data_IF_561318804352
#
_entry.id   IF_561318804352
#
_cell.length_a   1.000
_cell.length_b   1.000
_cell.length_c   1.000
_cell.angle_alpha   90.00
_cell.angle_beta   90.00
_cell.angle_gamma   90.00
#
_symmetry.space_group_name_H-M   'P 1'
#
loop_
_entity.id
_entity.type
_entity.pdbx_description
1 polymer ?
#
# COMPACT_ATOMS: atom_id res chain seq x y z
N UNK A 1 2.88 1.69 -6.53
CA UNK A 1 3.73 1.65 -4.82
C UNK A 1 5.30 2.67 -5.35
N UNK A 2 5.34 3.31 -4.89
CA UNK A 2 6.90 4.03 -4.89
C UNK A 2 7.87 3.29 -3.25
N UNK A 3 8.72 3.03 -3.91
CA UNK A 3 10.29 2.37 -2.85
C UNK A 3 10.80 3.99 -3.29
N UNK A 4 11.56 4.57 -2.03
CA UNK A 4 12.18 5.97 -1.80
C UNK A 4 13.44 4.86 -1.05
N UNK A 5 14.27 5.37 -1.33
CA UNK A 5 15.70 4.95 -0.65
C UNK A 5 15.96 5.25 0.51
N UNK A 6 16.92 5.88 1.52
CA UNK A 6 16.83 6.37 3.42
C UNK A 6 17.06 7.88 2.70
N UNK A 7 17.90 8.66 1.37
CA UNK A 7 16.97 10.20 1.39
C UNK A 7 16.06 10.52 1.04
N UNK A 8 15.69 11.83 1.23
CA UNK A 8 14.52 12.29 0.56
C UNK A 8 14.06 12.36 -0.67
N UNK A 9 13.29 11.47 -1.33
CA UNK A 9 12.98 11.86 -2.82
C UNK A 9 12.01 12.02 -2.95
N UNK A 10 11.98 13.22 -4.31
CA UNK A 10 10.55 13.98 -4.48
C UNK A 10 10.89 13.29 -6.21
N UNK A 11 9.04 12.90 -5.85
CA UNK A 11 9.04 12.29 -7.19
C UNK A 11 7.46 12.63 -7.75
N UNK A 12 7.12 12.74 -9.13
CA UNK A 12 6.66 13.81 -9.95
C UNK A 12 5.63 13.02 -10.64
N UNK A 13 4.18 13.04 -10.79
CA UNK A 13 3.61 12.15 -11.67
C UNK A 13 2.16 13.20 -12.09
N UNK A 14 2.62 12.34 -13.50
CA UNK A 14 1.27 13.32 -14.51
C UNK A 14 -0.09 13.01 -13.94
N UNK A 15 -1.33 13.77 -13.39
CA UNK A 15 -2.39 13.30 -12.57
C UNK A 15 -3.26 13.91 -13.20
N UNK A 16 -3.01 14.62 -14.83
CA UNK A 16 -4.04 14.98 -15.55
C UNK A 16 -4.94 14.12 -16.18
N UNK A 17 -4.81 13.02 -16.63
CA UNK A 17 -5.84 11.74 -17.49
C UNK A 17 -6.46 11.23 -16.11
N UNK A 18 -6.50 11.68 -14.26
CA UNK A 18 -7.72 10.88 -13.26
C UNK A 18 -8.26 12.32 -12.44
N UNK A 19 -8.22 13.44 -13.36
CA UNK A 19 -9.01 14.77 -12.88
C UNK A 19 -9.96 14.61 -13.26
N UNK A 20 -11.08 15.16 -12.72
CA UNK A 20 -12.27 15.70 -12.48
C UNK A 20 -12.58 16.85 -12.78
N UNK A 21 -13.85 17.72 -13.65
CA UNK A 21 -13.98 18.46 -13.73
C UNK A 21 -14.63 19.17 -12.49
N UNK A 22 -15.34 18.19 -11.12
CA UNK A 22 -16.12 19.14 -9.99
C UNK A 22 -15.02 18.95 -8.86
N UNK A 23 -14.61 17.84 -8.23
CA UNK A 23 -14.49 17.52 -7.05
C UNK A 23 -12.72 16.25 -6.89
N UNK A 24 -11.79 16.54 -6.76
CA UNK A 24 -10.68 15.99 -6.98
C UNK A 24 -10.13 15.70 -5.53
N UNK A 25 -9.59 14.78 -5.21
CA UNK A 25 -9.33 14.20 -3.68
C UNK A 25 -7.80 14.05 -4.23
N UNK A 26 -6.46 14.38 -3.44
CA UNK A 26 -5.53 13.96 -3.44
C UNK A 26 -4.92 13.13 -2.20
N UNK A 27 -4.61 12.09 -2.25
CA UNK A 27 -5.16 11.04 -1.16
C UNK A 27 -3.68 10.20 -1.11
N UNK A 28 -2.88 10.48 -0.23
CA UNK A 28 -1.16 9.59 0.25
C UNK A 28 -1.74 8.33 1.58
N UNK A 29 -0.95 7.47 0.95
CA UNK A 29 -0.92 6.35 2.08
C UNK A 29 0.59 6.03 1.99
N UNK A 30 1.14 6.66 3.41
CA UNK A 30 2.53 6.50 3.48
C UNK A 30 2.82 5.12 4.44
N UNK A 31 4.40 4.94 4.46
CA UNK A 31 4.96 4.53 5.46
C UNK A 31 6.47 4.53 5.12
N UNK A 32 6.78 5.08 6.65
CA UNK A 32 8.28 5.24 6.02
C UNK A 32 9.13 3.56 6.20
N UNK A 33 10.21 3.49 5.28
CA UNK A 33 11.09 2.47 4.75
C UNK A 33 11.57 2.16 6.53
N UNK A 34 11.57 0.84 6.50
CA UNK A 34 12.33 0.47 7.55
C UNK A 34 13.98 0.41 7.45
N UNK A 35 14.90 0.36 8.28
CA UNK A 35 14.39 0.58 9.78
C UNK A 35 13.92 1.99 10.60
N UNK A 36 13.80 3.15 9.32
CA UNK A 36 13.40 4.53 9.80
C UNK A 36 11.65 4.28 10.26
N UNK A 37 11.02 3.48 10.77
CA UNK A 37 9.66 3.31 11.02
C UNK A 37 9.14 4.63 11.57
N UNK A 38 10.02 5.91 12.53
CA UNK A 38 9.45 6.70 13.06
C UNK A 38 9.12 7.57 12.17
N UNK A 39 9.21 7.77 10.97
CA UNK A 39 9.08 9.23 10.35
C UNK A 39 7.91 8.96 9.77
N UNK A 40 7.11 10.40 9.95
CA UNK A 40 5.58 10.14 9.66
C UNK A 40 5.62 11.98 8.80
N UNK A 41 6.75 12.24 8.09
CA UNK A 41 6.64 13.77 7.35
C UNK A 41 6.97 13.52 5.99
N UNK A 42 5.66 14.03 5.46
CA UNK A 42 5.78 14.10 3.67
C UNK A 42 5.30 15.36 3.38
N UNK A 43 5.62 15.90 1.97
CA UNK A 43 5.29 17.10 1.73
C UNK A 43 4.64 16.64 0.14
N UNK A 44 3.93 17.54 -0.22
CA UNK A 44 3.33 17.43 -1.54
C UNK A 44 2.58 18.64 -2.04
N UNK A 45 3.40 18.49 -3.31
CA UNK A 45 3.21 19.65 -4.26
C UNK A 45 2.14 19.59 -5.65
N UNK A 46 1.22 20.46 -5.37
CA UNK A 46 0.31 20.07 -6.65
C UNK A 46 0.65 21.60 -7.60
N UNK A 47 0.66 21.41 -8.99
CA UNK A 47 0.79 21.88 -9.78
C UNK A 47 0.78 21.88 -11.18
N UNK A 48 0.77 22.68 -11.80
CA UNK A 48 0.17 22.14 -13.56
C UNK A 48 -0.01 24.26 -14.21
N UNK A 49 -0.94 23.97 -15.23
CA UNK A 49 -1.56 25.04 -15.50
C UNK A 49 -3.26 24.91 -15.61
N UNK A 50 -4.00 26.04 -15.24
CA UNK A 50 -5.42 25.83 -15.15
C UNK A 50 -6.02 26.33 -16.67
N UNK A 51 -7.24 25.62 -16.39
CA UNK A 51 -8.19 25.75 -17.94
C UNK A 51 -7.92 27.40 -19.01
N UNK A 52 -7.26 28.33 -17.99
CA UNK A 52 -7.13 29.54 -18.62
C UNK A 52 -5.82 29.76 -19.15
N UNK A 53 -4.91 28.51 -19.24
CA UNK A 53 -3.51 28.75 -19.32
C UNK A 53 -2.48 29.20 -18.38
N UNK A 54 -3.17 29.71 -17.43
CA UNK A 54 -2.27 30.25 -15.98
C UNK A 54 -1.50 29.16 -15.17
N UNK A 55 -0.42 28.94 -15.34
CA UNK A 55 0.23 28.43 -14.09
C UNK A 55 -0.21 28.38 -12.83
N UNK A 56 -0.16 27.31 -11.80
CA UNK A 56 -0.28 27.24 -10.50
C UNK A 56 0.41 26.30 -9.79
N UNK A 57 0.55 26.80 -8.77
CA UNK A 57 1.31 25.40 -7.20
C UNK A 57 0.58 25.59 -6.39
N UNK A 58 0.83 24.72 -5.56
CA UNK A 58 0.00 24.46 -3.64
C UNK A 58 0.65 23.23 -3.72
N UNK A 59 0.82 23.65 -2.23
CA UNK A 59 1.71 23.03 -1.15
C UNK A 59 0.80 21.79 -0.16
N UNK A 60 1.33 21.19 0.19
CA UNK A 60 0.20 20.48 1.42
C UNK A 60 1.10 21.81 2.67
N UNK A 61 -0.01 21.64 3.42
CA UNK A 61 -0.24 22.66 4.52
C UNK A 61 -0.98 22.32 5.81
N UNK A 62 -1.32 22.58 6.93
CA UNK A 62 -1.55 22.76 8.14
C UNK A 62 -3.21 22.34 7.59
N UNK A 63 -3.67 22.53 6.89
CA UNK A 63 -5.65 22.37 6.21
C UNK A 63 -5.18 20.99 5.99
N UNK A 64 -4.44 20.05 5.92
CA UNK A 64 -4.29 18.63 5.07
C UNK A 64 -4.97 17.58 6.17
N UNK A 65 -5.78 16.68 6.08
CA UNK A 65 -6.22 15.79 7.09
C UNK A 65 -5.46 14.53 7.04
N UNK A 66 -5.02 13.82 8.06
CA UNK A 66 -4.11 12.76 8.04
C UNK A 66 -5.09 12.13 9.29
N UNK A 67 -4.60 10.83 9.19
CA UNK A 67 -4.99 9.80 10.30
C UNK A 67 -3.69 8.66 10.37
N UNK A 68 -3.81 7.67 11.33
CA UNK A 68 -3.37 6.33 11.51
C UNK A 68 -3.59 5.83 10.57
N UNK A 69 -3.24 4.93 9.28
CA UNK A 69 -3.18 3.87 8.32
C UNK A 69 -3.50 2.58 9.25
N UNK A 70 -4.22 1.78 8.62
CA UNK A 70 -4.50 0.37 8.95
C UNK A 70 -3.23 -0.41 9.24
N UNK A 71 -2.33 0.04 8.14
CA UNK A 71 -0.67 -0.76 8.19
C UNK A 71 0.29 0.28 8.60
N UNK A 72 1.42 -0.79 9.42
CA UNK A 72 2.34 -0.22 9.66
C UNK A 72 3.58 -1.22 9.64
N UNK A 73 5.11 -0.70 9.60
CA UNK A 73 6.28 -1.57 9.73
C UNK A 73 6.23 -1.79 10.83
N UNK A 74 6.55 -2.76 11.88
CA UNK A 74 7.13 -2.92 12.61
C UNK A 74 8.72 -2.91 12.91
N UNK A 75 9.29 -2.91 13.85
CA UNK A 75 10.60 -2.88 14.43
C UNK A 75 11.52 -3.49 13.46
N UNK A 76 10.91 -5.43 13.65
CA UNK A 76 11.48 -6.22 13.36
C UNK A 76 10.96 -6.77 11.52
N UNK A 77 11.00 -5.42 10.70
CA UNK A 77 10.47 -5.34 9.21
C UNK A 77 9.36 -6.46 8.90
N UNK A 78 8.56 -6.83 9.70
CA UNK A 78 7.49 -7.37 9.31
C UNK A 78 6.45 -6.00 8.97
N UNK A 79 5.40 -6.37 8.47
CA UNK A 79 3.72 -5.19 8.04
C UNK A 79 3.10 -6.25 8.69
N UNK A 80 2.12 -4.91 9.76
CA UNK A 80 0.98 -5.71 10.98
C UNK A 80 0.11 -4.89 9.58
N UNK A 81 -1.07 -5.31 9.85
CA UNK A 81 -2.33 -4.85 8.90
C UNK A 81 -3.70 -5.12 9.75
N UNK A 82 -4.05 -4.29 9.93
CA UNK A 82 -5.38 -3.95 10.72
C UNK A 82 -6.51 -3.78 10.46
N UNK A 83 -7.04 -5.42 9.66
CA UNK A 83 -8.80 -5.49 9.13
C UNK A 83 -9.80 -4.62 9.63
N UNK A 84 -9.66 -4.16 10.81
CA UNK A 84 -10.83 -3.81 11.65
C UNK A 84 -11.09 -2.10 11.57
N UNK A 85 -9.64 -1.68 11.08
CA UNK A 85 -9.55 -0.64 10.92
C UNK A 85 -9.04 0.40 9.20
N UNK A 86 -9.57 -0.95 8.61
CA UNK A 86 -9.81 -0.90 7.24
C UNK A 86 -10.87 0.49 6.71
N UNK A 87 -10.79 1.30 6.15
CA UNK A 87 -11.79 2.41 5.71
C UNK A 87 -11.17 2.44 3.75
N UNK A 88 -12.25 1.81 3.36
CA UNK A 88 -12.46 2.33 2.10
C UNK A 88 -12.36 3.27 1.28
N UNK A 89 -13.43 4.44 1.63
CA UNK A 89 -13.76 5.52 1.76
C UNK A 89 -12.75 7.34 1.34
N UNK A 90 -11.52 6.86 2.28
CA UNK A 90 -10.50 7.86 2.58
C UNK A 90 -9.52 7.88 1.28
N UNK A 91 -9.80 7.87 0.17
CA UNK A 91 -9.81 8.18 -1.29
C UNK A 91 -10.66 8.59 -2.14
N UNK A 92 -12.07 8.80 -1.34
CA UNK A 92 -13.13 9.16 -2.15
C UNK A 92 -13.70 10.58 -1.56
N UNK A 93 -14.33 11.35 -2.80
CA UNK A 93 -14.50 13.16 -2.10
C UNK A 93 -15.81 12.71 -0.89
N UNK A 94 -16.69 11.74 -1.02
CA UNK A 94 -17.22 11.59 -0.07
C UNK A 94 -16.74 10.97 1.44
N UNK A 95 -15.31 10.90 1.74
CA UNK A 95 -14.73 10.29 2.84
C UNK A 95 -15.46 10.71 3.91
N UNK A 96 -15.85 10.19 5.41
CA UNK A 96 -16.07 11.02 6.46
C UNK A 96 -14.87 11.69 7.01
N UNK A 97 -14.60 12.83 7.36
CA UNK A 97 -13.69 13.43 8.14
C UNK A 97 -13.30 13.19 9.69
N UNK A 98 -14.57 12.95 10.09
CA UNK A 98 -14.63 12.68 11.74
C UNK A 98 -13.65 12.42 12.20
N UNK A 99 -13.04 11.51 12.26
CA UNK A 99 -12.19 10.37 12.57
C UNK A 99 -10.64 11.19 12.54
N UNK A 100 -10.44 12.15 11.21
CA UNK A 100 -9.21 12.55 10.90
C UNK A 100 -9.18 13.81 11.40
N UNK A 101 -7.53 14.38 11.73
CA UNK A 101 -6.95 15.02 12.38
C UNK A 101 -6.10 16.13 11.24
N UNK A 102 -6.08 17.08 11.91
CA UNK A 102 -5.43 18.25 10.63
C UNK A 102 -3.76 17.85 10.77
N UNK A 103 -3.06 17.98 9.73
CA UNK A 103 -1.66 17.55 9.93
C UNK A 103 -0.99 18.97 10.80
N UNK A 104 -0.05 18.69 11.30
CA UNK A 104 1.25 19.44 11.81
C UNK A 104 2.17 19.84 10.73
N UNK A 105 2.14 21.30 10.70
CA UNK A 105 3.39 21.63 9.45
C UNK A 105 4.23 21.59 10.20
N UNK A 106 5.33 21.13 9.74
CA UNK A 106 7.17 20.75 10.45
C UNK A 106 7.95 21.83 8.93
N UNK A 107 8.78 22.30 9.95
CA UNK A 107 9.82 23.46 8.96
C UNK A 107 10.56 22.10 8.40
N UNK A 108 11.11 22.23 6.99
CA UNK A 108 12.24 21.26 6.54
C UNK A 108 13.50 21.69 7.61
N UNK A 109 14.27 20.71 7.57
CA UNK A 109 15.74 21.05 8.77
C UNK A 109 16.43 21.91 7.87
N UNK A 110 17.52 22.68 7.89
CA UNK A 110 17.94 23.92 7.13
C UNK A 110 18.99 22.96 6.55
N UNK A 111 19.38 22.78 5.29
CA UNK A 111 20.31 21.90 4.84
C UNK A 111 19.98 21.02 4.26
N UNK A 112 18.42 20.58 4.72
CA UNK A 112 17.94 19.08 3.76
C UNK A 112 18.00 19.20 2.56
N UNK A 113 18.87 18.35 2.04
CA UNK A 113 18.78 17.95 0.45
C UNK A 113 18.06 16.97 -0.15
N UNK A 114 16.89 17.54 -0.95
CA UNK A 114 16.32 16.49 -1.47
C UNK A 114 16.53 16.17 -3.09
N UNK A 115 16.88 14.92 -3.27
CA UNK A 115 16.90 14.39 -4.78
C UNK A 115 15.75 14.38 -5.45
N UNK A 116 15.43 15.43 -6.74
CA UNK A 116 14.52 15.03 -7.65
C UNK A 116 14.68 14.29 -8.36
N UNK A 117 13.68 13.04 -8.33
CA UNK A 117 13.66 12.04 -9.71
C UNK A 117 13.17 12.81 -10.53
N UNK A 118 13.58 12.76 -11.49
CA UNK A 118 12.82 12.91 -12.65
C UNK A 118 11.35 11.96 -13.05
N UNK A 119 10.65 12.92 -14.41
CA UNK A 119 9.02 12.41 -14.20
C UNK A 119 9.14 10.90 -15.20
N UNK A 120 10.56 10.17 -15.31
CA UNK A 120 10.44 8.69 -16.03
C UNK A 120 10.61 8.00 -14.82
N UNK A 121 10.42 8.41 -12.96
CA UNK A 121 10.31 7.61 -12.38
C UNK A 121 9.45 5.99 -12.38
N UNK A 122 10.44 5.10 -12.27
CA UNK A 122 9.37 3.85 -12.60
C UNK A 122 8.30 3.54 -11.42
N UNK A 123 7.10 3.52 -11.86
CA UNK A 123 5.87 3.26 -11.04
C UNK A 123 6.19 1.91 -10.79
N UNK A 124 5.85 1.20 -9.76
CA UNK A 124 5.39 -0.44 -9.37
C UNK A 124 4.09 -0.56 -9.63
N UNK A 125 3.90 -1.14 -10.80
CA UNK A 125 2.26 -1.91 -11.24
C UNK A 125 1.86 -2.83 -10.65
N UNK A 126 0.83 -3.39 -11.13
CA UNK A 126 0.28 -4.91 -10.94
C UNK A 126 -0.18 -5.12 -12.40
N UNK A 127 0.76 -6.47 -12.83
CA UNK A 127 0.92 -6.53 -14.42
C UNK A 127 -0.05 -7.79 -14.11
N UNK A 128 -0.16 -8.39 -13.16
CA UNK A 128 -0.74 -9.77 -13.35
C UNK A 128 -0.76 -10.71 -12.11
N UNK A 129 -2.30 -11.23 -12.54
CA UNK A 129 -2.69 -12.32 -11.00
C UNK A 129 -2.69 -13.62 -11.67
N UNK A 130 -2.15 -14.98 -10.54
CA UNK A 130 -2.54 -16.10 -10.49
C UNK A 130 -2.90 -16.78 -9.50
N UNK A 131 -3.12 -17.77 -9.40
CA UNK A 131 -3.77 -18.85 -8.55
C UNK A 131 -2.55 -19.78 -7.86
N UNK A 132 -2.41 -20.06 -6.86
CA UNK A 132 -1.70 -21.42 -6.72
C UNK A 132 -1.62 -22.82 -7.37
N UNK A 133 -0.66 -23.56 -7.41
CA UNK A 133 -0.56 -24.62 -8.19
C UNK A 133 -0.73 -26.48 -7.31
N UNK A 134 0.04 -25.87 -6.14
CA UNK A 134 -0.29 -27.04 -5.19
C UNK A 134 -0.41 -26.39 -3.61
N UNK A 135 -0.93 -26.92 -3.04
CA UNK A 135 -1.05 -26.69 -1.33
C UNK A 135 -1.00 -28.19 -0.67
N UNK A 136 -0.10 -27.88 0.41
CA UNK A 136 0.00 -28.94 1.36
C UNK A 136 -0.04 -28.54 3.15
N UNK A 137 -0.60 -29.50 3.88
CA UNK A 137 -0.84 -28.91 5.21
C UNK A 137 -0.03 -29.73 6.05
N UNK A 138 -0.28 -28.92 7.35
CA UNK A 138 0.43 -29.94 8.72
C UNK A 138 -0.23 -28.92 9.71
N UNK A 139 0.46 -29.81 10.64
CA UNK A 139 -0.46 -29.41 11.99
C UNK A 139 -0.58 -27.39 12.46
N UNK A 140 -0.06 -26.86 11.59
CA UNK A 140 0.71 -25.89 12.02
C UNK A 140 0.20 -24.14 11.06
N UNK A 141 0.06 -25.18 9.92
CA UNK A 141 -0.27 -24.08 8.88
C UNK A 141 -0.67 -24.99 7.33
N UNK A 142 -0.73 -23.81 6.26
CA UNK A 142 -0.64 -24.55 5.26
C UNK A 142 -0.25 -23.78 4.28
N UNK A 143 0.41 -24.21 3.35
CA UNK A 143 1.89 -24.01 2.17
C UNK A 143 0.96 -23.73 0.96
N UNK A 144 1.51 -22.86 0.60
CA UNK A 144 0.61 -22.72 -1.08
C UNK A 144 1.39 -22.52 -2.04
N UNK A 145 2.24 -23.31 -3.06
CA UNK A 145 3.51 -23.03 -4.16
C UNK A 145 2.51 -22.85 -5.57
N UNK A 146 3.51 -21.90 -6.16
CA UNK A 146 2.62 -21.28 -7.67
C UNK A 146 3.69 -21.97 -8.67
N UNK A 147 3.58 -21.98 -9.67
CA UNK A 147 4.47 -22.91 -10.46
C UNK A 147 5.21 -22.38 -11.19
N UNK A 148 5.13 -20.67 -10.90
CA UNK A 148 6.77 -19.72 -11.01
C UNK A 148 6.69 -18.89 -10.18
N UNK A 149 7.69 -18.59 -9.84
CA UNK A 149 8.75 -17.77 -9.39
C UNK A 149 8.13 -15.70 -9.74
N UNK A 150 7.36 -15.29 -8.67
CA UNK A 150 7.50 -13.73 -9.33
C UNK A 150 7.42 -12.58 -8.22
N UNK A 151 7.87 -11.64 -8.15
CA UNK A 151 7.64 -10.70 -7.44
C UNK A 151 6.59 -10.02 -7.42
N UNK A 152 6.26 -9.66 -6.12
CA UNK A 152 5.17 -8.69 -6.12
C UNK A 152 4.38 -9.46 -4.49
N UNK A 153 3.00 -9.51 -4.34
CA UNK A 153 2.24 -9.56 -3.52
C UNK A 153 1.51 -10.79 -3.25
N UNK A 154 1.13 -11.44 -2.22
CA UNK A 154 -0.04 -12.68 -2.35
C UNK A 154 -1.13 -11.86 -1.41
N UNK A 155 -2.59 -12.37 -1.74
CA UNK A 155 -3.54 -12.06 -1.50
C UNK A 155 -4.33 -13.23 -0.82
N UNK A 156 -4.78 -13.19 -0.30
CA UNK A 156 -5.84 -14.62 0.49
C UNK A 156 -7.25 -13.84 0.65
N UNK A 157 -8.25 -14.70 0.29
CA UNK A 157 -9.56 -14.27 0.32
C UNK A 157 -9.70 -15.10 1.92
N UNK A 158 -10.77 -15.02 2.95
CA UNK A 158 -10.61 -15.33 3.99
C UNK A 158 -12.18 -15.16 4.26
N UNK A 159 -12.83 -16.94 4.59
CA UNK A 159 -14.02 -16.85 4.88
C UNK A 159 -14.33 -17.11 5.85
N UNK A 160 -15.41 -16.79 6.54
CA UNK A 160 -15.91 -16.85 8.01
C UNK A 160 -14.83 -16.70 8.83
N UNK A 161 -13.19 -15.52 8.18
CA UNK A 161 -12.78 -15.22 9.45
C UNK A 161 -13.23 -14.35 10.70
N UNK A 162 -13.27 -14.73 12.22
CA UNK A 162 -13.23 -13.89 12.89
C UNK A 162 -12.79 -12.91 13.46
N UNK A 163 -13.71 -11.90 13.64
CA UNK A 163 -12.75 -10.66 14.27
C UNK A 163 -12.00 -10.40 15.24
N UNK A 164 -10.46 -9.64 14.73
CA UNK A 164 -9.80 -10.01 15.91
C UNK A 164 -8.81 -11.37 16.16
N UNK A 165 -8.87 -12.45 15.28
CA UNK A 165 -8.12 -13.42 14.30
C UNK A 165 -7.30 -12.88 13.61
N UNK A 166 -5.97 -13.61 13.93
CA UNK A 166 -4.44 -13.48 13.49
C UNK A 166 -4.34 -14.24 12.34
N UNK A 167 -3.66 -13.58 11.14
CA UNK A 167 -3.28 -14.71 10.27
C UNK A 167 -1.93 -13.72 9.86
N UNK A 168 -0.80 -15.41 9.77
CA UNK A 168 0.52 -14.17 9.77
C UNK A 168 1.22 -15.45 8.48
N UNK A 169 1.93 -14.76 7.24
CA UNK A 169 2.44 -15.00 6.39
C UNK A 169 3.84 -14.06 5.65
N UNK A 170 4.85 -14.95 5.30
CA UNK A 170 5.65 -13.76 4.91
C UNK A 170 6.02 -12.75 5.11
N UNK A 171 5.94 -12.00 6.63
CA UNK A 171 6.39 -10.94 7.17
C UNK A 171 5.44 -10.42 7.30
N UNK A 172 3.81 -10.64 6.73
CA UNK A 172 2.79 -10.48 6.94
C UNK A 172 2.16 -10.50 8.32
N UNK A 173 1.46 -9.33 9.82
CA UNK A 173 0.48 -10.35 10.46
C UNK A 173 -0.85 -9.42 9.91
N UNK A 174 -1.92 -10.08 9.88
CA UNK A 174 -3.15 -9.68 9.56
C UNK A 174 -3.79 -9.77 10.46
N UNK A 175 -4.51 -8.77 11.09
CA UNK A 175 -5.86 -8.76 11.96
C UNK A 175 -7.27 -8.75 11.13
N UNK A 176 -7.64 -9.86 11.33
CA UNK A 176 -9.25 -10.29 10.51
C UNK A 176 -10.50 -9.29 11.11
N UNK A 177 -10.74 -8.54 10.22
CA UNK A 177 -12.16 -7.92 10.54
C UNK A 177 -13.52 -8.17 10.82
N UNK A 178 -13.91 -9.71 10.29
CA UNK A 178 -14.72 -10.35 10.63
C UNK A 178 -15.97 -10.54 9.59
N UNK A 179 -15.74 -9.40 8.80
CA UNK A 179 -16.46 -9.85 6.87
C UNK A 179 -16.29 -11.12 6.50
N UNK A 180 -17.42 -11.46 6.06
CA UNK A 180 -17.49 -13.30 5.20
C UNK A 180 -16.62 -13.39 4.30
N UNK A 181 -16.42 -12.44 3.46
CA UNK A 181 -15.39 -12.79 2.31
C UNK A 181 -13.82 -11.19 2.45
N UNK A 182 -13.66 -11.77 3.59
CA UNK A 182 -12.20 -10.66 3.69
C UNK A 182 -10.97 -10.46 3.19
N UNK A 183 -10.71 -9.94 2.25
CA UNK A 183 -9.02 -9.96 2.09
C UNK A 183 -8.11 -9.69 2.60
N UNK A 184 -7.27 -10.29 2.80
CA UNK A 184 -5.75 -10.35 3.53
C UNK A 184 -4.56 -9.77 2.76
N UNK A 185 -3.82 -8.84 2.65
CA UNK A 185 -2.83 -8.64 1.56
C UNK A 185 -1.95 -7.55 2.57
N UNK A 186 -0.70 -7.29 2.25
CA UNK A 186 0.29 -6.71 2.78
C UNK A 186 -0.32 -5.20 1.68
N UNK A 187 -0.18 -3.82 2.55
CA UNK A 187 -0.05 -2.96 1.83
C UNK A 187 0.75 -2.31 1.30
N UNK A 188 2.12 -2.32 2.11
CA UNK A 188 3.46 -1.77 1.59
C UNK A 188 4.69 -3.27 0.84
N UNK A 189 4.39 -3.77 1.94
CA UNK A 189 5.51 -5.28 1.94
C UNK A 189 5.37 -6.24 0.29
N UNK A 190 6.54 -6.15 -0.64
CA UNK A 190 6.29 -7.12 -1.69
C UNK A 190 7.80 -7.75 -1.63
N UNK A 191 7.81 -8.80 -2.05
CA UNK A 191 8.95 -10.14 -1.69
C UNK A 191 8.73 -10.59 -3.52
N UNK A 192 9.95 -11.74 -3.20
CA UNK A 192 9.63 -12.77 -3.94
C UNK A 192 9.28 -13.84 -3.80
N UNK A 193 8.54 -14.39 -4.29
CA UNK A 193 7.43 -15.76 -3.99
C UNK A 193 7.28 -16.71 -5.45
N UNK A 194 7.57 -18.40 -4.57
CA UNK A 194 7.39 -19.02 -5.66
C UNK A 194 6.15 -20.32 -4.10
N UNK A 195 6.56 -20.22 -2.84
CA UNK A 195 5.62 -20.34 -2.02
C UNK A 195 5.56 -20.01 -0.87
N UNK A 196 4.60 -19.71 -0.11
CA UNK A 196 3.53 -18.90 0.58
C UNK A 196 3.39 -20.35 1.82
N UNK A 197 3.87 -19.75 3.10
CA UNK A 197 3.78 -20.59 4.29
C UNK A 197 1.97 -19.41 5.05
N UNK A 198 1.32 -20.13 5.28
CA UNK A 198 0.16 -19.12 6.27
C UNK A 198 -0.10 -19.91 7.32
N UNK A 199 -0.20 -19.32 8.36
CA UNK A 199 0.02 -20.02 10.13
C UNK A 199 -1.50 -18.80 10.65
N UNK A 200 -1.62 -18.84 11.82
CA UNK A 200 -2.98 -18.08 12.41
C UNK A 200 -2.59 -18.70 14.02
N UNK A 201 -3.80 -17.77 14.37
CA UNK A 201 -3.57 -18.14 16.02
C UNK A 201 -4.31 -19.09 16.59
N UNK A 202 -4.94 -19.62 17.61
CA UNK A 202 -5.88 -20.73 17.65
C UNK A 202 -6.87 -21.01 17.14
N UNK A 203 -7.72 -19.53 16.69
CA UNK A 203 -8.92 -19.69 15.87
C UNK A 203 -8.88 -20.06 14.49
N UNK A 204 -7.79 -19.94 13.97
CA UNK A 204 -7.27 -19.91 12.51
C UNK A 204 -7.80 -22.25 11.85
N UNK A 205 -8.73 -21.50 10.98
CA UNK A 205 -8.35 -22.87 10.05
C UNK A 205 -8.32 -22.88 8.66
N UNK A 206 -7.29 -23.67 7.84
CA UNK A 206 -6.95 -23.52 6.68
C UNK A 206 -7.93 -23.66 5.90
N UNK A 207 -9.17 -23.99 6.16
CA UNK A 207 -10.30 -24.03 5.07
C UNK A 207 -11.37 -22.49 5.17
N UNK A 208 -10.68 -21.97 5.88
CA UNK A 208 -11.41 -20.12 5.81
C UNK A 208 -10.62 -19.73 4.26
N UNK A 209 -9.10 -20.11 4.32
CA UNK A 209 -8.91 -19.82 2.99
C UNK A 209 -9.77 -20.20 1.66
N UNK A 210 -10.73 -19.16 0.95
CA UNK A 210 -10.68 -19.88 0.00
C UNK A 210 -10.27 -19.69 -1.69
N UNK A 211 -9.55 -18.36 -1.38
CA UNK A 211 -8.70 -18.12 -2.84
C UNK A 211 -7.59 -17.30 -2.17
N UNK A 212 -6.26 -18.31 -3.41
CA UNK A 212 -4.76 -17.70 -2.61
C UNK A 212 -4.77 -17.04 -4.19
N UNK A 213 -4.11 -15.86 -4.20
CA UNK A 213 -3.60 -14.77 -5.69
C UNK A 213 -2.22 -14.46 -5.63
N UNK A 214 -1.43 -14.56 -5.88
CA UNK A 214 0.21 -14.04 -7.13
C UNK A 214 -0.47 -12.73 -7.63
N UNK A 215 -0.22 -11.73 -6.93
CA UNK A 215 -0.22 -10.17 -7.68
C UNK A 215 0.96 -9.93 -8.11
N UNK A 216 1.42 -9.98 -9.16
CA UNK A 216 2.91 -10.18 -9.86
C UNK A 216 2.70 -8.31 -10.22
N UNK A 217 3.90 -7.92 -9.13
CA UNK A 217 4.26 -6.86 -9.57
C UNK A 217 5.36 -6.00 -10.85
N UNK A 218 5.50 -5.21 -11.53
CA UNK A 218 7.03 -4.73 -12.09
C UNK A 218 6.85 -3.37 -12.32
N UNK A 219 7.98 -2.61 -12.02
CA UNK A 219 8.49 -1.69 -12.51
C UNK A 219 7.71 -1.31 -14.07
N UNK A 220 6.77 -0.34 -14.26
CA UNK A 220 7.05 -0.06 -15.73
C UNK A 220 7.03 1.88 -15.63
N UNK A 221 8.35 2.24 -16.46
CA UNK A 221 8.71 3.73 -16.61
C UNK A 221 7.50 4.65 -16.60
N UNK A 222 7.21 5.67 -15.71
CA UNK A 222 6.05 6.46 -16.16
C UNK A 222 5.96 7.44 -17.61
N UNK A 223 5.56 7.05 -18.24
CA UNK A 223 5.24 8.04 -19.53
C UNK A 223 5.55 7.29 -21.19
N UNK A 224 5.24 7.83 -22.47
CA UNK A 224 5.37 7.96 -23.23
C UNK A 224 5.62 6.19 -23.73
N UNK A 225 4.60 4.99 -23.86
CA UNK A 225 4.37 4.64 -24.75
C UNK A 225 5.01 3.82 -25.94
N UNK A 226 6.20 3.34 -25.37
CA UNK A 226 6.95 2.07 -25.64
C UNK A 226 5.89 1.33 -25.45
N UNK A 227 5.26 0.44 -26.71
CA UNK A 227 4.31 -0.92 -26.97
C UNK A 227 5.50 -1.93 -26.36
N UNK A 228 5.50 -2.31 -25.15
CA UNK A 228 5.68 -3.84 -25.12
C UNK A 228 5.37 -5.11 -25.73
#
# INVERSE_FOLDING_TARGET
RLQADSQPVAMTFDVTPFLRADTNVVALCYAPSYPHVDSSQVSVQFFGVDASGAPFSRFSDGGWLCRRANSRWTVDGKEHVDGRLHDASWKAAWFNPALWLTADERKAADGAKVTYLSATHPVLRHVHTDGYRYFDRDGCGVSYEFGVGFHGMVRLTLREARRGERISYDGLEYVCNGQLDEQAYPVFRMADYRRVRVTGDRRFKHDQITVVEAIQTAYEPDGDGLPW
#
